data_IF_604434949215
#
_entry.id   IF_604434949215
#
_cell.length_a   1.000
_cell.length_b   1.000
_cell.length_c   1.000
_cell.angle_alpha   90.00
_cell.angle_beta   90.00
_cell.angle_gamma   90.00
#
_symmetry.space_group_name_H-M   'P 1'
#
loop_
_entity.id
_entity.type
_entity.pdbx_description
1 polymer ?
#
# COMPACT_ATOMS: atom_id res chain seq x y z
N UNK A 1 23.66 -21.87 -15.70
CA UNK A 1 22.66 -20.85 -14.92
C UNK A 1 21.69 -20.35 -13.71
N UNK A 2 22.11 -20.44 -12.64
CA UNK A 2 20.90 -20.76 -11.60
C UNK A 2 20.97 -19.56 -11.31
N UNK A 3 19.39 -19.46 -11.80
CA UNK A 3 18.43 -18.51 -11.67
C UNK A 3 17.90 -18.26 -9.77
N UNK A 4 18.69 -17.91 -9.34
CA UNK A 4 18.36 -17.71 -8.03
C UNK A 4 17.47 -16.33 -8.43
N UNK A 5 16.47 -16.11 -8.42
CA UNK A 5 15.52 -15.33 -8.46
C UNK A 5 14.76 -15.38 -7.51
N UNK A 6 14.73 -14.33 -6.29
CA UNK A 6 13.59 -14.47 -5.33
C UNK A 6 12.43 -14.34 -6.04
N UNK A 7 11.78 -15.24 -5.86
CA UNK A 7 10.51 -15.07 -6.42
C UNK A 7 9.48 -15.06 -5.27
N UNK A 8 9.04 -13.58 -4.85
CA UNK A 8 8.31 -13.31 -3.61
C UNK A 8 8.28 -12.09 -3.39
N UNK A 9 7.03 -11.52 -2.97
CA UNK A 9 7.27 -10.02 -2.54
C UNK A 9 7.10 -8.62 -3.39
N UNK A 10 6.19 -8.71 -3.96
CA UNK A 10 5.39 -7.27 -4.87
C UNK A 10 3.58 -7.59 -4.73
N UNK A 11 3.74 -6.20 -4.61
CA UNK A 11 2.00 -5.56 -4.26
C UNK A 11 1.58 -4.85 -5.00
N UNK A 12 0.50 -4.80 -5.58
CA UNK A 12 0.05 -3.99 -6.69
C UNK A 12 -0.77 -2.71 -5.87
N UNK A 13 -0.76 -1.30 -6.06
CA UNK A 13 -1.29 -0.69 -5.49
C UNK A 13 -2.95 -0.84 -5.23
N UNK A 14 -3.36 -1.44 -6.13
CA UNK A 14 -4.91 -1.51 -5.48
C UNK A 14 -5.15 -2.71 -4.77
N UNK A 15 -4.29 -3.77 -4.57
CA UNK A 15 -4.54 -4.83 -3.51
C UNK A 15 -4.21 -4.34 -2.48
N UNK A 16 -3.20 -3.23 -2.37
CA UNK A 16 -2.46 -2.92 -0.94
C UNK A 16 -3.92 -2.02 -0.73
N UNK A 17 -4.44 -1.30 -1.36
CA UNK A 17 -5.47 -0.28 -0.55
C UNK A 17 -6.87 -0.96 -0.64
N UNK A 18 -7.30 -2.31 -0.76
CA UNK A 18 -8.31 -3.01 -0.44
C UNK A 18 -7.96 -3.75 0.41
N UNK A 19 -6.32 -4.04 0.91
CA UNK A 19 -6.24 -4.13 2.52
C UNK A 19 -6.81 -3.37 3.14
N UNK A 20 -6.03 -1.93 3.20
CA UNK A 20 -5.26 -0.84 4.16
C UNK A 20 -6.64 0.01 4.21
N UNK A 21 -7.31 0.43 3.46
CA UNK A 21 -8.32 1.33 3.18
C UNK A 21 -9.59 0.77 4.15
N UNK A 22 -10.10 1.63 4.40
CA UNK A 22 -11.32 0.84 5.18
C UNK A 22 -12.95 1.14 4.36
N UNK A 23 -12.83 2.23 3.81
CA UNK A 23 -13.91 2.49 2.45
C UNK A 23 -13.86 0.78 1.82
N UNK A 24 -15.01 0.69 1.33
CA UNK A 24 -15.48 -0.17 -0.13
C UNK A 24 -14.88 0.72 -0.93
N UNK A 25 -14.49 -0.21 -2.44
CA UNK A 25 -14.59 -0.13 -3.78
C UNK A 25 -15.11 0.70 -4.18
N UNK A 26 -16.69 0.89 -3.80
CA UNK A 26 -18.12 1.41 -4.71
C UNK A 26 -17.99 2.40 -4.07
N UNK A 27 -17.56 2.98 -2.71
CA UNK A 27 -17.66 4.00 -1.56
C UNK A 27 -16.95 4.94 -2.56
N UNK A 28 -17.97 6.22 -2.87
CA UNK A 28 -17.89 7.81 -2.38
C UNK A 28 -15.97 8.32 -1.72
N UNK A 29 -15.09 8.50 -2.32
CA UNK A 29 -13.72 8.57 -1.73
C UNK A 29 -12.81 7.88 -1.79
N UNK A 30 -13.59 6.57 -1.92
CA UNK A 30 -12.53 5.50 -2.12
C UNK A 30 -11.04 5.53 -2.51
N UNK A 31 -10.97 6.51 -3.67
CA UNK A 31 -9.87 6.68 -5.02
C UNK A 31 -9.15 7.83 -3.89
N UNK A 32 -9.36 8.37 -2.86
CA UNK A 32 -8.81 9.60 -2.38
C UNK A 32 -8.03 8.93 -1.20
N UNK A 33 -8.91 8.05 -0.40
CA UNK A 33 -8.15 7.35 0.87
C UNK A 33 -7.25 6.34 0.25
N UNK A 34 -7.22 5.63 -0.91
CA UNK A 34 -6.30 4.89 -1.95
C UNK A 34 -4.92 5.77 -1.76
N UNK A 35 -4.93 7.03 -2.44
CA UNK A 35 -3.84 8.05 -2.61
C UNK A 35 -3.31 8.34 -1.08
N UNK A 36 -4.14 9.07 -0.51
CA UNK A 36 -3.34 9.05 1.00
C UNK A 36 -2.63 7.96 1.81
N UNK A 37 -3.53 6.42 1.62
CA UNK A 37 -2.36 5.26 2.04
C UNK A 37 -1.52 5.27 1.43
N UNK A 38 -1.09 5.41 0.05
CA UNK A 38 -0.45 4.81 -0.65
C UNK A 38 0.85 6.00 -0.84
N UNK A 39 0.69 7.19 -0.21
CA UNK A 39 1.38 8.16 0.27
C UNK A 39 2.13 8.02 1.37
N UNK A 40 0.78 7.41 2.64
CA UNK A 40 2.05 7.26 3.28
C UNK A 40 2.85 5.97 3.91
N UNK A 41 2.62 4.97 2.89
CA UNK A 41 3.29 3.47 2.52
C UNK A 41 4.52 3.42 2.08
N UNK A 42 4.47 4.62 1.04
CA UNK A 42 5.55 4.91 0.36
C UNK A 42 6.76 6.23 0.63
N UNK A 43 6.05 7.08 1.52
CA UNK A 43 6.47 8.69 1.69
C UNK A 43 6.36 9.21 0.47
N UNK A 44 5.97 9.54 -0.29
CA UNK A 44 5.55 10.08 -1.92
C UNK A 44 4.41 11.21 -1.39
N UNK A 45 4.68 12.59 -2.16
CA UNK A 45 3.53 13.33 -2.57
C UNK A 45 2.34 12.90 -2.56
N UNK A 46 0.73 13.15 -2.19
CA UNK A 46 -0.46 12.76 -2.92
C UNK A 46 -0.31 12.56 -4.26
N UNK A 47 0.22 13.89 -5.09
CA UNK A 47 0.46 14.07 -6.01
C UNK A 47 0.80 13.63 -7.11
N UNK A 48 2.00 13.29 -6.52
CA UNK A 48 2.70 12.25 -7.15
C UNK A 48 2.30 10.81 -7.39
N UNK A 49 1.22 10.21 -6.69
CA UNK A 49 0.52 9.18 -6.51
C UNK A 49 -0.58 9.22 -7.49
N UNK A 50 -1.54 9.93 -7.43
CA UNK A 50 -2.57 11.08 -8.33
C UNK A 50 -1.84 10.68 -10.25
N UNK A 51 -0.46 11.21 -9.80
CA UNK A 51 -0.31 11.64 -11.73
C UNK A 51 -0.19 9.62 -11.92
N UNK A 52 -0.31 8.31 -11.35
CA UNK A 52 0.11 7.30 -11.81
C UNK A 52 -0.77 6.58 -12.57
N UNK A 53 -1.87 7.40 -12.60
CA UNK A 53 -3.48 7.39 -13.57
C UNK A 53 -4.62 6.53 -12.09
N UNK A 54 -5.70 6.06 -12.92
CA UNK A 54 -6.70 6.02 -12.54
C UNK A 54 -6.92 4.71 -11.30
N UNK A 55 -5.80 3.74 -12.09
CA UNK A 55 -5.54 2.03 -11.40
C UNK A 55 -3.97 2.16 -11.68
N UNK A 56 -3.40 3.45 -11.20
CA UNK A 56 -2.15 3.29 -10.67
C UNK A 56 -1.09 2.64 -11.46
N UNK A 57 -1.40 2.58 -12.83
CA UNK A 57 -1.22 2.42 -14.16
C UNK A 57 0.11 2.30 -14.29
N UNK A 58 1.02 3.90 -13.87
CA UNK A 58 2.07 4.58 -14.17
C UNK A 58 2.98 5.02 -13.08
N UNK A 59 2.56 3.47 -12.50
CA UNK A 59 3.37 4.18 -11.14
C UNK A 59 4.93 2.70 -11.39
N UNK A 60 5.95 3.81 -10.83
CA UNK A 60 7.33 2.76 -10.86
C UNK A 60 7.12 1.82 -10.56
N UNK A 61 8.12 0.38 -11.23
CA UNK A 61 7.95 -0.91 -10.58
C UNK A 61 8.61 -0.93 -9.11
N UNK A 62 9.48 -0.16 -8.35
CA UNK A 62 9.72 -0.25 -7.63
C UNK A 62 8.68 -0.11 -6.58
N UNK A 63 7.57 0.41 -7.00
CA UNK A 63 6.87 0.62 -5.75
C UNK A 63 5.93 -0.50 -5.76
N UNK A 64 5.90 -1.39 -5.92
CA UNK A 64 5.26 -2.79 -5.80
C UNK A 64 5.82 -3.60 -4.42
N UNK A 65 7.59 -3.43 -4.21
CA UNK A 65 8.19 -3.55 -4.12
C UNK A 65 8.34 -3.30 -2.09
N UNK A 66 7.99 -1.66 -2.25
CA UNK A 66 7.43 -0.86 -1.00
C UNK A 66 6.67 -1.36 -0.79
N UNK A 67 5.44 -1.25 -1.72
CA UNK A 67 4.00 -1.63 -0.91
C UNK A 67 4.07 -2.94 0.01
N UNK A 68 4.80 -3.57 -0.19
CA UNK A 68 5.06 -5.05 -0.04
C UNK A 68 5.80 -5.05 1.08
N UNK A 69 6.85 -4.38 1.43
CA UNK A 69 7.24 -4.09 2.25
C UNK A 69 6.52 -3.29 3.68
N UNK A 70 6.08 -1.92 3.36
CA UNK A 70 4.51 -1.92 3.96
C UNK A 70 3.83 -2.96 4.43
N UNK A 71 2.95 -3.48 3.56
CA UNK A 71 1.97 -4.59 4.32
C UNK A 71 2.58 -5.61 4.86
N UNK A 72 3.31 -5.78 5.76
CA UNK A 72 3.90 -6.78 6.27
C UNK A 72 4.45 -6.01 7.41
N UNK A 73 4.75 -4.73 7.36
CA UNK A 73 5.03 -3.90 8.85
C UNK A 73 3.55 -3.15 9.17
N UNK A 74 2.41 -3.28 8.49
CA UNK A 74 1.33 -3.26 8.78
C UNK A 74 0.49 -3.87 9.43
N UNK A 75 0.52 -5.49 9.21
CA UNK A 75 0.64 -6.74 9.28
C UNK A 75 1.21 -7.43 11.13
N UNK A 76 2.15 -6.81 11.14
CA UNK A 76 2.96 -6.84 12.00
C UNK A 76 2.77 -5.87 13.47
N UNK A 77 2.25 -4.73 12.78
CA UNK A 77 1.38 -4.09 13.94
C UNK A 77 0.42 -3.94 14.78
N UNK A 78 -0.80 -5.20 14.22
CA UNK A 78 -1.62 -5.35 13.93
C UNK A 78 -1.17 -6.72 15.29
N UNK A 79 -0.60 -7.25 15.16
CA UNK A 79 -0.23 -8.87 15.61
C UNK A 79 0.30 -7.91 17.27
N UNK A 80 1.40 -7.17 17.29
CA UNK A 80 2.04 -6.46 18.26
C UNK A 80 1.19 -5.78 19.18
N UNK A 81 0.72 -4.93 18.98
CA UNK A 81 -0.26 -3.55 19.67
C UNK A 81 -1.33 -4.57 20.10
N UNK A 82 -2.15 -4.86 21.55
CA UNK A 82 -3.09 -5.26 21.84
C UNK A 82 -4.14 -3.79 21.11
N UNK A 83 -5.04 -4.74 20.99
CA UNK A 83 -6.44 -3.14 20.53
C UNK A 83 -6.85 -2.76 21.44
N UNK A 84 -6.71 -2.56 22.80
CA UNK A 84 -6.59 -1.75 23.70
C UNK A 84 -5.20 -0.75 24.49
N UNK A 85 -4.72 -0.58 23.33
CA UNK A 85 -2.97 -0.19 23.24
C UNK A 85 -3.38 1.73 23.23
N UNK A 86 -3.07 2.36 24.21
CA UNK A 86 -3.92 3.81 23.92
C UNK A 86 -2.82 4.64 22.73
N UNK A 87 -3.50 5.19 21.45
CA UNK A 87 -2.99 5.79 21.38
C UNK A 87 -2.83 7.40 21.99
N UNK A 88 -1.51 7.60 22.26
CA UNK A 88 -0.95 9.00 22.61
C UNK A 88 -1.12 10.10 21.98
#
# INVERSE_FOLDING_TARGET
MEKNGFNTENLEPLDYCRKWVRLAPEERGYRKACVDALAEATGLSPRTIENWGKSFEKRPDHITHSLYMADKLNQIQQIVLPPDFPQS
#
